data_IF_593929513022
#
_entry.id   IF_593929513022
#
_cell.length_a   1.000
_cell.length_b   1.000
_cell.length_c   1.000
_cell.angle_alpha   90.00
_cell.angle_beta   90.00
_cell.angle_gamma   90.00
#
_symmetry.space_group_name_H-M   'P 1'
#
loop_
_entity.id
_entity.type
_entity.pdbx_description
1 polymer ?
#
# COMPACT_ATOMS: atom_id res chain seq x y z
N UNK A 1 -8.48 -16.96 -0.78
CA UNK A 1 -9.67 -15.98 -0.01
C UNK A 1 -9.41 -14.57 -0.85
N UNK A 2 -10.14 -14.46 -2.41
CA UNK A 2 -10.16 -13.10 -2.41
C UNK A 2 -11.16 -12.07 -1.00
N UNK A 3 -10.06 -11.29 -0.38
CA UNK A 3 -10.31 -10.35 0.34
C UNK A 3 -10.87 -9.19 -0.16
N UNK A 4 -11.90 -8.49 -0.37
CA UNK A 4 -12.51 -7.76 -1.14
C UNK A 4 -11.75 -6.36 -0.46
N UNK A 5 -10.78 -5.77 -1.34
CA UNK A 5 -10.23 -4.37 -1.27
C UNK A 5 -11.32 -3.74 -0.87
N UNK A 6 -11.35 -3.19 0.33
CA UNK A 6 -12.41 -1.92 1.01
C UNK A 6 -11.89 -0.64 0.03
N UNK A 7 -13.44 -0.10 -0.50
CA UNK A 7 -13.21 0.56 -1.47
C UNK A 7 -13.08 2.33 -0.77
N UNK A 8 -13.40 2.22 0.46
CA UNK A 8 -13.29 3.29 1.26
C UNK A 8 -11.05 3.69 1.60
N UNK A 9 -10.58 2.71 1.20
CA UNK A 9 -9.09 2.99 1.42
C UNK A 9 -8.35 3.16 -0.05
N UNK A 10 -9.10 3.03 -0.66
CA UNK A 10 -8.80 3.88 -2.27
C UNK A 10 -9.51 5.32 -2.19
N UNK A 11 -8.95 6.07 -1.96
CA UNK A 11 -8.84 7.40 -1.73
C UNK A 11 -9.20 7.95 -3.48
N UNK A 12 -10.18 7.29 -3.91
CA UNK A 12 -10.49 7.95 -5.31
C UNK A 12 -11.03 9.24 -5.62
N UNK A 13 -11.31 9.96 -3.86
CA UNK A 13 -11.65 11.42 -3.67
C UNK A 13 -10.42 12.08 -4.29
N UNK A 14 -9.13 11.55 -3.84
CA UNK A 14 -8.04 12.82 -4.30
C UNK A 14 -8.14 12.68 -5.41
N UNK A 15 -8.54 12.10 -6.90
CA UNK A 15 -8.73 12.52 -8.16
C UNK A 15 -8.84 13.60 -8.28
N UNK A 16 -10.34 13.67 -7.62
CA UNK A 16 -11.95 15.19 -8.18
C UNK A 16 -11.01 16.29 -7.25
N UNK A 17 -10.14 16.84 -6.92
CA UNK A 17 -9.93 17.73 -6.42
C UNK A 17 -8.74 18.49 -6.51
N UNK A 18 -8.25 18.59 -7.94
CA UNK A 18 -6.56 18.86 -8.09
C UNK A 18 -7.60 20.15 -9.52
N UNK A 19 -7.85 21.15 -9.51
CA UNK A 19 -8.21 22.34 -10.51
C UNK A 19 -7.08 22.91 -10.76
N UNK A 20 -6.12 22.53 -11.46
CA UNK A 20 -5.28 23.45 -11.97
C UNK A 20 -5.13 23.11 -14.30
N UNK A 21 -4.69 24.21 -14.85
CA UNK A 21 -5.31 23.66 -16.32
C UNK A 21 -4.12 23.67 -16.75
N UNK A 22 -3.65 22.59 -17.87
CA UNK A 22 -2.44 22.52 -18.88
C UNK A 22 -1.28 21.42 -18.18
N UNK A 23 -1.46 20.68 -18.16
CA UNK A 23 -0.76 19.47 -18.24
C UNK A 23 -1.40 18.16 -17.84
N UNK A 24 -2.30 17.47 -18.98
CA UNK A 24 -2.83 16.32 -18.40
C UNK A 24 -1.91 14.76 -18.66
N UNK A 25 -0.72 14.96 -18.10
CA UNK A 25 0.27 13.95 -17.55
C UNK A 25 -0.49 12.89 -16.92
N UNK A 26 -0.66 11.66 -17.80
CA UNK A 26 -1.44 10.54 -17.24
C UNK A 26 -1.17 9.58 -15.84
N UNK A 27 -1.53 10.76 -14.87
CA UNK A 27 -1.15 10.61 -13.45
C UNK A 27 -1.41 9.30 -13.35
N UNK A 28 -0.60 8.58 -13.84
CA UNK A 28 -0.19 6.76 -13.32
C UNK A 28 -1.03 6.59 -12.11
N UNK A 29 -1.88 6.10 -11.66
CA UNK A 29 -2.15 5.73 -10.17
C UNK A 29 -1.72 4.12 -10.11
N UNK A 30 -0.94 4.46 -8.93
CA UNK A 30 -0.39 2.82 -8.40
C UNK A 30 0.03 2.56 -7.11
N UNK A 31 -0.46 1.34 -6.68
CA UNK A 31 -0.55 0.63 -5.52
C UNK A 31 1.32 -0.04 -5.45
N UNK A 32 1.57 0.11 -4.43
CA UNK A 32 3.11 0.17 -3.96
C UNK A 32 3.11 -1.61 -3.28
N UNK A 33 3.10 -2.76 -3.45
CA UNK A 33 2.89 -4.19 -3.01
C UNK A 33 4.27 -4.80 -1.53
N UNK A 34 5.02 -3.34 -1.56
CA UNK A 34 5.99 -3.43 -0.75
C UNK A 34 6.28 -1.97 -0.23
N UNK A 35 5.35 -1.62 0.62
CA UNK A 35 5.43 -0.24 0.79
C UNK A 35 5.82 0.30 1.66
N UNK A 36 7.11 1.41 1.57
CA UNK A 36 7.67 1.93 2.42
C UNK A 36 7.42 3.39 1.87
N UNK A 37 7.36 4.33 2.86
CA UNK A 37 7.12 6.01 2.55
C UNK A 37 8.25 6.19 2.12
N UNK A 38 9.53 5.56 1.71
CA UNK A 38 10.75 5.82 0.73
C UNK A 38 10.04 5.82 -0.50
N UNK A 39 9.22 4.43 -0.31
CA UNK A 39 8.85 4.07 -2.19
C UNK A 39 8.26 4.68 -2.74
N UNK A 40 6.85 5.27 -1.80
CA UNK A 40 5.71 6.31 -1.83
C UNK A 40 6.71 7.75 -2.34
N UNK A 41 7.27 8.22 -1.61
CA UNK A 41 8.58 9.46 -2.24
C UNK A 41 8.94 9.19 -3.05
N UNK A 42 9.53 8.87 -3.25
CA UNK A 42 10.12 8.43 -5.00
C UNK A 42 9.15 8.22 -6.06
N UNK A 43 8.46 7.75 -6.05
CA UNK A 43 6.83 7.44 -7.01
C UNK A 43 6.48 8.67 -7.26
N UNK A 44 6.21 9.22 -6.12
CA UNK A 44 4.96 10.62 -6.07
C UNK A 44 6.72 11.44 -6.69
N UNK A 45 7.92 11.76 -6.31
CA UNK A 45 8.94 12.35 -6.96
C UNK A 45 8.84 11.78 -8.77
N UNK A 46 8.45 10.85 -9.01
CA UNK A 46 8.57 10.55 -10.27
C UNK A 46 6.81 10.94 -11.13
N UNK A 47 5.68 11.42 -10.35
CA UNK A 47 5.06 11.83 -11.10
C UNK A 47 3.46 10.76 -11.33
N UNK A 48 3.61 9.85 -9.90
CA UNK A 48 2.68 8.85 -10.16
C UNK A 48 1.87 9.24 -8.73
N UNK A 49 1.26 8.84 -8.66
CA UNK A 49 -0.15 9.39 -7.69
C UNK A 49 -0.66 8.01 -6.79
N UNK A 50 -0.15 7.97 -5.26
CA UNK A 50 -0.04 6.47 -4.94
C UNK A 50 -1.01 7.07 -3.60
N UNK A 51 -2.01 6.39 -3.93
CA UNK A 51 -3.14 6.11 -3.03
C UNK A 51 -3.20 5.20 -1.65
N UNK A 52 -2.06 4.65 -1.71
CA UNK A 52 -2.13 3.53 -0.81
C UNK A 52 -1.01 2.81 -0.74
N UNK A 53 -0.37 1.79 -0.16
CA UNK A 53 0.50 0.78 -0.02
C UNK A 53 0.20 -0.53 0.96
N UNK A 54 0.78 -1.49 0.01
CA UNK A 54 0.41 -3.19 1.13
C UNK A 54 1.83 -3.11 1.54
N UNK A 55 1.31 -4.02 2.69
CA UNK A 55 2.62 -4.42 3.24
C UNK A 55 2.94 -6.29 2.87
N UNK A 56 3.09 -6.68 2.44
CA UNK A 56 2.99 -8.52 2.56
C UNK A 56 3.61 -9.19 3.46
N UNK A 57 3.62 -9.78 4.08
CA UNK A 57 4.13 -10.28 4.87
C UNK A 57 4.85 -11.93 3.80
N UNK A 58 5.95 -11.96 4.13
CA UNK A 58 6.35 -13.67 3.17
C UNK A 58 5.29 -14.98 3.18
N UNK A 59 5.27 -15.40 2.74
CA UNK A 59 4.25 -16.70 3.28
C UNK A 59 4.80 -17.92 3.90
N UNK A 60 4.26 -18.88 4.66
CA UNK A 60 4.98 -19.63 5.37
C UNK A 60 5.74 -20.87 4.64
N UNK A 61 5.06 -20.74 3.23
CA UNK A 61 5.55 -21.25 1.99
C UNK A 61 7.18 -21.43 1.80
N UNK A 62 7.75 -20.50 2.46
CA UNK A 62 9.11 -19.73 1.96
C UNK A 62 10.35 -20.85 3.25
N UNK A 63 9.71 -21.45 3.61
CA UNK A 63 10.16 -22.27 4.77
C UNK A 63 11.69 -22.13 5.61
N UNK A 64 11.90 -20.77 5.85
CA UNK A 64 12.98 -20.12 6.20
C UNK A 64 13.02 -20.65 7.86
N UNK A 65 14.04 -21.09 8.07
CA UNK A 65 14.41 -21.91 9.98
C UNK A 65 13.98 -20.48 10.53
N UNK A 66 13.37 -20.88 11.75
CA UNK A 66 12.88 -19.82 12.51
C UNK A 66 11.70 -18.54 11.87
N UNK A 67 11.26 -18.62 10.70
CA UNK A 67 10.10 -18.19 10.50
C UNK A 67 8.95 -18.68 11.35
N UNK A 68 8.64 -17.44 12.09
CA UNK A 68 7.15 -17.08 12.92
C UNK A 68 5.91 -17.69 11.90
N UNK A 69 4.74 -18.34 12.30
CA UNK A 69 3.88 -18.75 12.03
C UNK A 69 3.00 -17.23 11.26
N UNK A 70 2.25 -16.96 9.95
CA UNK A 70 2.19 -16.18 9.22
C UNK A 70 1.07 -15.22 10.20
N UNK A 71 0.27 -16.08 10.98
CA UNK A 71 -0.77 -15.48 11.90
C UNK A 71 -0.23 -14.42 12.98
N UNK A 72 0.87 -14.78 13.53
CA UNK A 72 1.64 -13.73 13.98
C UNK A 72 2.04 -12.58 13.45
N UNK A 73 2.73 -12.90 12.27
CA UNK A 73 3.37 -11.96 11.46
C UNK A 73 2.26 -10.90 10.83
N UNK A 74 0.86 -11.08 10.75
CA UNK A 74 -0.20 -10.41 10.00
C UNK A 74 -0.33 -9.82 11.17
N UNK A 75 -0.72 -10.23 12.49
CA UNK A 75 -1.08 -9.28 13.91
C UNK A 75 0.46 -8.66 13.89
N UNK A 76 1.40 -8.74 14.16
CA UNK A 76 2.47 -7.87 14.39
C UNK A 76 2.76 -7.09 12.76
N UNK A 77 2.54 -6.92 11.75
CA UNK A 77 1.93 -6.09 10.87
C UNK A 77 0.60 -5.46 10.93
N UNK A 78 -0.13 -5.66 11.51
CA UNK A 78 -1.16 -5.42 11.77
C UNK A 78 -1.07 -4.10 12.70
N UNK A 79 -0.32 -4.54 14.03
CA UNK A 79 0.14 -3.39 15.22
C UNK A 79 1.10 -2.56 14.34
N UNK A 80 1.85 -2.53 13.38
CA UNK A 80 2.87 -1.58 12.95
C UNK A 80 2.33 -0.98 12.17
N UNK A 81 1.22 -1.24 11.45
CA UNK A 81 0.61 -0.20 10.61
C UNK A 81 -0.60 0.48 11.12
N UNK A 82 -1.24 0.24 12.25
CA UNK A 82 -2.32 1.04 12.70
C UNK A 82 -1.61 2.54 12.95
N UNK A 83 -0.34 3.14 13.15
CA UNK A 83 -0.14 4.57 13.01
C UNK A 83 -0.06 5.25 11.97
N UNK A 84 -0.07 4.33 10.68
CA UNK A 84 -0.17 4.80 8.88
C UNK A 84 -1.47 4.89 8.49
N UNK A 85 -2.19 5.50 8.05
CA UNK A 85 -3.47 5.99 7.42
C UNK A 85 -3.01 5.42 5.81
N UNK A 86 -1.95 5.04 5.43
CA UNK A 86 -1.13 4.69 4.16
C UNK A 86 -1.08 3.47 3.88
N UNK A 87 -0.58 2.55 5.05
CA UNK A 87 -0.56 1.42 5.03
C UNK A 87 -1.20 0.02 5.65
N UNK A 88 -1.70 -0.71 4.77
CA UNK A 88 -2.56 -1.78 4.84
C UNK A 88 -1.76 -3.11 5.16
N UNK A 89 -1.89 -3.84 5.65
CA UNK A 89 -1.30 -5.23 5.44
C UNK A 89 -2.29 -6.40 4.51
N UNK A 90 -1.39 -7.20 3.71
CA UNK A 90 -1.55 -7.88 2.60
C UNK A 90 -1.88 -9.72 3.93
N UNK A 91 -3.34 -9.72 3.97
CA UNK A 91 -3.75 -10.75 4.55
C UNK A 91 -3.25 -12.40 3.71
#
# INVERSE_FOLDING_TARGET
MDVPLPPDELALDLINNEPSPGNTRNSKICVILVATELARDALNSNGYCIIGGYLSPVNDAYKKKGLISAEHRIQLYQLACKISDFVMVDP
#
